data_IF_688856437800
#
_entry.id   IF_688856437800
#
_cell.length_a   1.000
_cell.length_b   1.000
_cell.length_c   1.000
_cell.angle_alpha   90.00
_cell.angle_beta   90.00
_cell.angle_gamma   90.00
#
_symmetry.space_group_name_H-M   'P 1'
#
loop_
_entity.id
_entity.type
_entity.pdbx_description
1 polymer ?
#
# COMPACT_ATOMS: atom_id res chain seq x y z
N UNK A 1 -55.95 5.96 32.22
CA UNK A 1 -55.30 4.83 32.03
C UNK A 1 -55.36 4.57 30.25
N UNK A 2 -56.51 4.13 29.76
CA UNK A 2 -56.12 3.56 28.02
C UNK A 2 -55.77 4.52 26.75
N UNK A 3 -55.71 5.89 27.14
CA UNK A 3 -54.90 6.79 26.57
C UNK A 3 -53.77 6.43 26.47
N UNK A 4 -52.55 6.20 27.39
CA UNK A 4 -51.65 6.27 28.01
C UNK A 4 -51.44 4.62 27.16
N UNK A 5 -51.50 3.93 27.31
CA UNK A 5 -51.48 2.56 26.71
C UNK A 5 -51.34 2.35 25.18
N UNK A 6 -52.59 3.35 24.57
CA UNK A 6 -52.61 3.37 23.03
C UNK A 6 -51.41 3.92 22.71
N UNK A 7 -50.52 4.94 23.07
CA UNK A 7 -49.56 5.78 22.87
C UNK A 7 -48.11 4.92 23.25
N UNK A 8 -47.78 3.43 23.86
CA UNK A 8 -47.05 3.18 24.14
C UNK A 8 -47.53 2.07 23.10
N UNK A 9 -48.35 1.65 23.32
CA UNK A 9 -48.19 0.56 21.97
C UNK A 9 -47.90 0.65 20.66
N UNK A 10 -48.09 2.26 20.09
CA UNK A 10 -47.66 2.79 18.90
C UNK A 10 -46.23 2.77 18.56
N UNK A 11 -45.86 3.12 19.75
CA UNK A 11 -44.38 3.61 19.90
C UNK A 11 -43.36 2.17 19.93
N UNK A 12 -43.99 1.15 20.18
CA UNK A 12 -43.39 -0.22 20.46
C UNK A 12 -42.34 -0.51 18.92
N UNK A 13 -43.47 -0.06 17.81
CA UNK A 13 -43.01 -0.92 16.45
C UNK A 13 -42.56 0.01 15.49
N UNK A 14 -42.46 1.65 16.10
CA UNK A 14 -41.40 2.81 15.55
C UNK A 14 -39.82 2.20 16.18
N UNK A 15 -40.16 2.13 17.69
CA UNK A 15 -38.56 1.89 17.71
C UNK A 15 -38.09 0.64 17.55
N UNK A 16 -38.37 -0.51 17.60
CA UNK A 16 -38.00 -1.72 16.50
C UNK A 16 -37.77 -1.71 15.45
N UNK A 17 -38.54 -0.82 14.72
CA UNK A 17 -38.43 -0.11 12.75
C UNK A 17 -36.68 0.78 12.90
N UNK A 18 -36.44 1.61 13.91
CA UNK A 18 -35.33 2.06 14.18
C UNK A 18 -34.13 1.77 14.39
N UNK A 19 -34.37 0.85 15.25
CA UNK A 19 -33.19 -0.07 15.74
C UNK A 19 -32.51 -0.96 14.90
N UNK A 20 -34.09 -1.69 13.83
CA UNK A 20 -33.42 -2.21 13.00
C UNK A 20 -32.78 -1.73 11.68
N UNK A 21 -33.48 -0.48 11.73
CA UNK A 21 -32.27 0.52 10.40
C UNK A 21 -31.32 0.80 11.07
N UNK A 22 -30.85 0.69 12.74
CA UNK A 22 -29.82 1.38 12.71
C UNK A 22 -28.65 0.06 13.06
N UNK A 23 -29.49 -0.78 13.04
CA UNK A 23 -28.84 -2.32 13.34
C UNK A 23 -27.73 -2.59 11.59
N UNK A 24 -29.19 -2.23 10.72
CA UNK A 24 -28.58 -2.53 9.46
C UNK A 24 -27.24 -1.89 8.64
N UNK A 25 -27.69 -0.57 9.19
CA UNK A 25 -26.36 0.79 8.84
C UNK A 25 -25.32 0.43 9.59
N UNK A 26 -25.01 -0.32 10.58
CA UNK A 26 -23.75 -0.77 11.49
C UNK A 26 -23.39 -2.29 10.61
N UNK A 27 -24.16 -2.62 10.08
CA UNK A 27 -23.70 -4.11 9.62
C UNK A 27 -23.07 -3.66 8.44
N UNK A 28 -24.19 -2.73 7.61
CA UNK A 28 -23.30 -2.81 6.10
C UNK A 28 -21.42 -1.82 6.26
N UNK A 29 -21.86 -0.63 7.34
CA UNK A 29 -20.86 -0.32 7.16
C UNK A 29 -19.80 -0.80 8.04
N UNK A 30 -19.47 -2.00 8.55
CA UNK A 30 -18.79 -2.83 9.23
C UNK A 30 -18.39 -3.76 8.26
N UNK A 31 -18.83 -4.31 7.24
CA UNK A 31 -18.64 -5.25 5.79
C UNK A 31 -17.58 -4.62 5.05
N UNK A 32 -18.28 -3.15 4.75
CA UNK A 32 -17.44 -2.19 4.10
C UNK A 32 -16.24 -1.71 4.66
N UNK A 33 -15.85 -1.55 6.05
CA UNK A 33 -14.55 -1.31 6.43
C UNK A 33 -13.72 -2.60 6.12
N UNK A 34 -14.25 -3.68 6.81
CA UNK A 34 -13.65 -4.52 6.93
C UNK A 34 -13.19 -5.16 5.55
N UNK A 35 -14.37 -5.16 4.93
CA UNK A 35 -13.75 -5.56 3.10
C UNK A 35 -12.53 -4.40 2.43
N UNK A 36 -12.60 -3.19 2.90
CA UNK A 36 -11.64 -2.61 2.53
C UNK A 36 -10.40 -2.33 2.99
N UNK A 37 -10.05 -2.32 4.75
CA UNK A 37 -9.02 -3.19 5.29
C UNK A 37 -8.15 -4.47 4.53
N UNK A 38 -9.23 -5.39 4.36
CA UNK A 38 -8.73 -6.66 3.79
C UNK A 38 -8.10 -6.26 2.38
N UNK A 39 -8.70 -5.52 1.72
CA UNK A 39 -8.02 -5.14 0.13
C UNK A 39 -6.86 -3.98 -0.06
N UNK A 40 -6.64 -3.03 1.29
CA UNK A 40 -6.22 -2.38 1.66
C UNK A 40 -4.17 -3.83 1.77
N UNK A 41 -4.63 -4.21 2.87
CA UNK A 41 -3.71 -5.30 3.10
C UNK A 41 -3.57 -6.18 2.15
N UNK A 42 -4.25 -6.41 0.84
CA UNK A 42 -3.21 -7.21 -0.28
C UNK A 42 -3.05 -6.28 -0.68
N UNK A 43 -2.87 -4.75 -1.00
CA UNK A 43 -2.69 -4.28 -2.27
C UNK A 43 -1.01 -3.68 -1.47
N UNK A 44 -0.95 -3.65 0.10
CA UNK A 44 0.05 -3.23 0.38
C UNK A 44 1.36 -4.42 0.22
N UNK A 45 0.66 -5.55 0.34
CA UNK A 45 1.75 -7.16 0.29
C UNK A 45 1.98 -6.73 -1.45
N UNK A 46 0.82 -6.68 -2.28
CA UNK A 46 1.23 -6.65 -3.41
C UNK A 46 2.66 -5.45 -3.75
N UNK A 47 2.21 -4.54 -3.33
CA UNK A 47 3.47 -3.37 -3.66
C UNK A 47 4.71 -3.38 -3.17
N UNK A 48 4.97 -4.58 -1.54
CA UNK A 48 6.16 -4.59 -1.28
C UNK A 48 7.32 -5.91 -1.76
N UNK A 49 5.89 -7.15 -2.42
CA UNK A 49 6.25 -7.89 -3.73
C UNK A 49 6.90 -6.78 -4.94
N UNK A 50 6.50 -6.26 -5.36
CA UNK A 50 6.97 -5.64 -6.89
C UNK A 50 8.04 -4.66 -6.34
N UNK A 51 8.58 -3.82 -5.24
CA UNK A 51 9.42 -3.22 -4.65
C UNK A 51 10.77 -4.18 -4.61
N UNK A 52 10.53 -5.51 -4.14
CA UNK A 52 11.53 -6.73 -3.70
C UNK A 52 11.79 -7.06 -5.11
N UNK A 53 11.24 -7.11 -6.60
CA UNK A 53 11.12 -7.71 -7.77
C UNK A 53 11.81 -6.53 -8.58
N UNK A 54 11.55 -5.38 -8.13
CA UNK A 54 12.60 -4.05 -8.68
C UNK A 54 13.83 -3.99 -8.48
N UNK A 55 13.75 -4.49 -6.83
CA UNK A 55 15.25 -4.39 -6.22
C UNK A 55 16.35 -5.54 -7.05
N UNK A 56 15.81 -7.05 -7.03
CA UNK A 56 16.54 -8.06 -7.35
C UNK A 56 16.88 -7.38 -9.15
N UNK A 57 15.95 -6.92 -9.68
CA UNK A 57 16.57 -6.19 -11.41
C UNK A 57 17.88 -5.28 -11.33
N UNK A 58 17.40 -4.70 -10.32
CA UNK A 58 18.38 -3.03 -9.91
C UNK A 58 19.95 -3.90 -9.39
N UNK A 59 19.64 -5.18 -8.44
CA UNK A 59 21.29 -5.85 -7.99
C UNK A 59 21.51 -6.54 -9.09
N UNK A 60 20.74 -7.17 -9.92
CA UNK A 60 21.39 -7.67 -11.52
C UNK A 60 22.24 -6.83 -12.10
N UNK A 61 22.23 -5.54 -11.95
CA UNK A 61 22.47 -4.47 -13.14
C UNK A 61 23.76 -4.05 -12.70
N UNK A 62 23.53 -3.53 -11.33
CA UNK A 62 24.83 -2.87 -10.08
C UNK A 62 25.90 -4.23 -9.90
N UNK A 63 25.32 -5.25 -10.19
CA UNK A 63 26.49 -6.61 -10.05
C UNK A 63 27.23 -6.26 -11.35
N UNK A 64 26.40 -6.30 -12.16
CA UNK A 64 27.45 -6.53 -14.07
C UNK A 64 28.05 -4.97 -13.88
N UNK A 65 27.99 -4.09 -13.33
CA UNK A 65 28.15 -2.34 -13.76
C UNK A 65 29.32 -2.46 -12.69
N UNK A 66 28.98 -2.89 -11.31
CA UNK A 66 30.11 -2.89 -10.01
C UNK A 66 31.88 -2.65 -10.25
N UNK A 67 32.09 -3.42 -10.93
CA UNK A 67 33.63 -3.12 -11.37
C UNK A 67 34.32 -1.97 -12.23
N UNK A 68 32.90 -1.17 -12.31
CA UNK A 68 33.62 -0.56 -13.29
C UNK A 68 33.28 1.16 -13.18
N UNK A 69 32.56 1.68 -11.60
CA UNK A 69 32.21 2.88 -11.73
C UNK A 69 32.01 3.49 -9.96
N UNK A 70 31.98 4.90 -10.13
CA UNK A 70 31.80 5.02 -8.53
C UNK A 70 30.21 5.34 -8.23
N UNK A 71 29.68 4.29 -8.24
CA UNK A 71 28.18 3.92 -7.61
C UNK A 71 28.29 3.25 -6.20
N UNK A 72 29.05 3.34 -5.64
CA UNK A 72 29.36 3.08 -4.22
C UNK A 72 28.40 3.84 -3.03
N UNK A 73 28.12 5.17 -3.18
CA UNK A 73 27.63 5.78 -2.03
C UNK A 73 25.72 5.90 -2.06
N UNK A 74 25.54 5.32 -3.33
CA UNK A 74 23.71 5.11 -3.41
C UNK A 74 23.79 3.69 -3.14
N UNK A 75 25.07 2.37 -3.51
CA UNK A 75 24.36 1.28 -3.34
C UNK A 75 24.36 0.95 -1.65
N UNK A 76 25.10 1.32 -0.65
CA UNK A 76 24.65 0.70 0.87
C UNK A 76 23.48 1.40 1.21
N UNK A 77 23.14 2.59 0.58
CA UNK A 77 21.49 3.11 1.15
C UNK A 77 20.48 2.40 0.63
N UNK A 78 20.81 1.88 -1.21
CA UNK A 78 19.82 0.65 -1.54
C UNK A 78 19.60 -0.52 -0.93
N UNK A 79 20.65 -1.02 -0.64
CA UNK A 79 21.21 -2.29 0.48
C UNK A 79 20.18 -2.18 1.96
N UNK A 80 20.45 -1.22 2.12
CA UNK A 80 19.71 -0.90 3.92
C UNK A 80 18.23 -0.50 3.55
N UNK A 81 17.68 0.02 2.60
CA UNK A 81 16.20 0.28 2.66
C UNK A 81 15.93 -1.42 1.54
N UNK A 82 16.57 -2.19 1.06
CA UNK A 82 16.17 -3.55 0.42
C UNK A 82 16.21 -4.17 1.84
N UNK A 83 17.00 -4.01 3.10
CA UNK A 83 17.35 -4.67 4.04
C UNK A 83 15.90 -4.61 5.03
N UNK A 84 15.20 -3.62 4.87
CA UNK A 84 14.22 -2.94 5.74
C UNK A 84 12.43 -3.86 4.66
N UNK A 85 12.47 -3.46 3.83
CA UNK A 85 11.91 -4.65 2.67
C UNK A 85 11.83 -6.05 3.15
N UNK A 86 12.74 -6.84 3.67
CA UNK A 86 12.44 -8.51 4.09
C UNK A 86 12.55 -8.52 5.70
N UNK A 87 12.73 -7.20 6.37
CA UNK A 87 12.74 -7.75 7.76
C UNK A 87 11.34 -7.60 8.13
N UNK A 88 11.19 -8.86 8.91
CA UNK A 88 9.97 -9.55 9.44
C UNK A 88 9.44 -8.91 10.76
N UNK A 89 10.91 -7.63 11.27
CA UNK A 89 10.88 -6.62 12.56
C UNK A 89 10.16 -5.54 12.26
N UNK A 90 9.98 -4.91 10.44
CA UNK A 90 9.79 -4.06 10.44
C UNK A 90 8.67 -3.54 10.49
N UNK A 91 7.93 -2.47 11.15
CA UNK A 91 6.70 -2.15 10.78
C UNK A 91 6.01 -2.20 9.80
N UNK A 92 4.48 -2.27 9.28
CA UNK A 92 4.21 -1.66 8.05
C UNK A 92 3.88 -0.36 7.41
N UNK A 93 4.39 0.52 8.13
CA UNK A 93 4.80 1.69 7.56
C UNK A 93 5.94 1.93 7.51
N UNK A 94 6.92 1.18 7.89
CA UNK A 94 8.60 2.12 7.94
C UNK A 94 8.66 1.12 6.54
N UNK A 95 8.18 -0.63 6.06
CA UNK A 95 7.85 -0.81 5.11
C UNK A 95 7.99 -0.75 3.31
N UNK A 96 6.33 0.13 3.76
CA UNK A 96 5.79 0.90 2.35
C UNK A 96 7.10 2.07 2.66
N UNK A 97 7.23 3.03 3.79
CA UNK A 97 8.29 4.23 3.32
C UNK A 97 9.66 3.58 2.64
N UNK A 98 10.37 2.30 2.94
CA UNK A 98 11.53 1.89 2.46
C UNK A 98 10.85 1.46 1.12
N UNK A 99 9.68 0.98 0.48
CA UNK A 99 9.46 0.80 -0.73
C UNK A 99 9.56 2.01 -1.40
N UNK A 100 8.96 3.28 -1.36
CA UNK A 100 9.03 4.34 -1.77
C UNK A 100 10.56 4.92 -1.67
N UNK A 101 11.42 5.24 -0.82
CA UNK A 101 12.69 5.62 -0.77
C UNK A 101 13.23 4.80 -2.02
N UNK A 102 13.38 3.26 -1.50
CA UNK A 102 14.28 2.36 -2.73
C UNK A 102 13.60 2.89 -4.14
N UNK A 103 12.65 3.33 -4.78
CA UNK A 103 12.26 3.51 -6.10
C UNK A 103 13.02 4.08 -6.28
N UNK A 104 12.64 5.69 -5.64
CA UNK A 104 13.54 6.98 -5.42
C UNK A 104 15.30 6.89 -6.15
N UNK A 105 15.49 5.96 -4.92
CA UNK A 105 17.37 6.05 -5.30
C UNK A 105 17.60 5.06 -6.68
N UNK A 106 16.31 3.89 -7.21
CA UNK A 106 16.65 3.35 -8.59
C UNK A 106 16.49 3.90 -9.78
N UNK A 107 15.21 4.95 -9.65
CA UNK A 107 15.05 6.25 -10.76
C UNK A 107 16.69 6.24 -11.33
N UNK A 108 17.78 6.47 -10.66
CA UNK A 108 18.91 7.88 -10.31
C UNK A 108 19.73 6.73 -11.25
N UNK A 109 19.90 5.00 -11.14
CA UNK A 109 20.31 4.65 -11.97
C UNK A 109 20.63 4.30 -13.46
N UNK A 110 19.37 4.41 -13.93
CA UNK A 110 19.44 4.52 -15.52
C UNK A 110 20.55 5.49 -16.31
N UNK A 111 19.99 6.77 -15.74
CA UNK A 111 20.82 7.85 -15.88
C UNK A 111 22.01 7.49 -15.33
N UNK A 112 22.43 7.30 -14.37
CA UNK A 112 24.01 7.11 -14.47
C UNK A 112 25.22 6.05 -15.11
N UNK A 113 23.80 5.28 -16.21
CA UNK A 113 24.26 4.31 -16.74
C UNK A 113 24.62 4.68 -18.04
N UNK A 114 23.93 5.74 -18.71
CA UNK A 114 23.61 6.01 -19.64
C UNK A 114 24.98 7.29 -20.15
N UNK A 115 25.59 7.49 -19.17
CA UNK A 115 26.97 8.16 -19.19
C UNK A 115 28.44 7.47 -19.38
N UNK A 116 28.20 6.46 -19.32
CA UNK A 116 29.11 5.52 -19.49
C UNK A 116 28.79 4.76 -20.69
N UNK A 117 28.96 5.13 -21.78
CA UNK A 117 29.37 4.58 -23.10
C UNK A 117 29.92 3.21 -22.94
N UNK A 118 31.02 2.43 -22.79
CA UNK A 118 31.54 1.45 -22.73
C UNK A 118 30.31 0.73 -22.04
N UNK A 119 29.64 0.62 -20.97
CA UNK A 119 28.25 0.30 -20.61
C UNK A 119 27.09 0.00 -21.43
N UNK A 120 26.28 0.88 -22.19
CA UNK A 120 25.44 0.95 -23.05
C UNK A 120 25.71 0.08 -24.30
N UNK A 121 26.92 -0.55 -24.96
CA UNK A 121 26.89 -1.09 -25.78
C UNK A 121 26.89 -2.59 -25.32
N UNK A 122 26.64 -3.00 -23.89
CA UNK A 122 26.67 -4.38 -23.50
C UNK A 122 25.19 -4.90 -23.80
N UNK A 123 24.47 -5.49 -24.80
CA UNK A 123 23.07 -6.16 -25.00
C UNK A 123 22.55 -6.62 -23.83
N UNK A 124 23.50 -7.29 -22.30
CA UNK A 124 23.21 -7.94 -21.34
C UNK A 124 22.08 -6.69 -20.46
N UNK A 125 22.94 -5.73 -20.49
CA UNK A 125 22.54 -4.44 -20.02
C UNK A 125 21.62 -3.82 -20.35
N UNK A 126 21.48 -4.07 -22.08
CA UNK A 126 19.86 -3.26 -22.72
C UNK A 126 18.72 -4.16 -21.91
N UNK A 127 18.86 -5.64 -22.12
CA UNK A 127 17.80 -6.60 -21.64
C UNK A 127 17.67 -6.26 -20.42
N UNK A 128 18.47 -5.60 -19.40
CA UNK A 128 18.12 -5.60 -17.67
C UNK A 128 17.54 -4.56 -17.35
N UNK A 129 17.84 -3.08 -18.72
CA UNK A 129 16.98 -2.24 -18.24
C UNK A 129 15.59 -2.60 -19.03
N UNK A 130 15.48 -3.31 -19.64
CA UNK A 130 14.42 -3.36 -20.31
C UNK A 130 12.91 -3.98 -18.91
N UNK A 131 13.59 -4.72 -18.69
CA UNK A 131 13.55 -5.95 -17.16
C UNK A 131 12.94 -4.55 -16.21
N UNK A 132 14.07 -3.73 -16.09
CA UNK A 132 13.79 -2.96 -14.95
C UNK A 132 12.72 -1.81 -14.99
N UNK A 133 12.41 -1.45 -16.46
CA UNK A 133 10.97 -0.58 -16.76
C UNK A 133 9.89 -1.51 -16.64
N UNK A 134 9.78 -2.85 -17.40
CA UNK A 134 8.64 -3.57 -16.85
C UNK A 134 8.13 -3.68 -15.17
N UNK A 135 8.90 -4.06 -14.47
CA UNK A 135 9.31 -4.09 -13.35
C UNK A 135 8.97 -2.74 -12.73
N UNK A 136 9.48 -1.77 -13.07
CA UNK A 136 8.91 -0.22 -12.39
C UNK A 136 7.59 0.24 -13.14
N UNK A 137 6.94 -0.88 -14.48
CA UNK A 137 5.68 -0.55 -14.65
C UNK A 137 4.90 -0.98 -13.49
N UNK A 138 5.29 -2.22 -12.89
CA UNK A 138 4.40 -3.11 -12.00
C UNK A 138 4.03 -2.95 -10.73
N UNK A 139 5.50 -2.02 -10.04
CA UNK A 139 5.46 -1.09 -8.91
C UNK A 139 4.54 0.04 -8.63
N UNK A 140 4.86 0.91 -9.85
CA UNK A 140 3.76 2.20 -10.35
C UNK A 140 2.20 1.49 -9.96
N UNK A 141 2.03 0.31 -10.21
CA UNK A 141 0.21 -0.32 -10.72
C UNK A 141 0.35 -0.16 -9.23
N UNK A 142 0.70 -1.20 -8.65
CA UNK A 142 0.66 -1.47 -7.46
C UNK A 142 0.82 -0.33 -6.49
N UNK A 143 1.87 0.49 -6.20
CA UNK A 143 1.62 1.83 -5.49
C UNK A 143 0.49 2.73 -6.01
N UNK A 144 -0.10 2.77 -7.21
CA UNK A 144 -1.24 4.08 -7.45
C UNK A 144 -2.79 2.87 -6.86
N UNK A 145 -2.36 1.73 -6.38
CA UNK A 145 -3.70 0.69 -6.36
C UNK A 145 -3.50 1.34 -4.44
N UNK A 146 -2.59 0.79 -4.14
CA UNK A 146 -2.68 0.69 -2.84
C UNK A 146 -2.76 2.47 -2.09
N UNK A 147 -2.62 3.67 -2.83
CA UNK A 147 -2.42 4.70 -2.34
C UNK A 147 -3.96 4.96 -2.48
N UNK A 148 -5.01 4.48 -3.42
CA UNK A 148 -5.81 4.77 -3.82
C UNK A 148 -6.78 4.35 -2.76
N UNK A 149 -6.40 3.08 -2.33
CA UNK A 149 -7.48 2.66 -1.65
C UNK A 149 -6.88 2.82 0.46
N UNK A 150 -5.23 2.81 -0.01
CA UNK A 150 -5.35 3.85 1.50
C UNK A 150 -6.21 5.32 1.75
N UNK A 151 -6.25 6.10 1.08
CA UNK A 151 -6.87 7.22 0.71
C UNK A 151 -8.44 6.84 1.09
N UNK A 152 -9.16 6.09 0.39
CA UNK A 152 -10.34 5.63 0.34
C UNK A 152 -10.70 4.84 1.47
N UNK A 153 -10.18 4.41 2.53
CA UNK A 153 -9.97 3.06 3.58
C UNK A 153 -10.05 4.60 4.97
N UNK A 154 -9.19 4.99 4.83
CA UNK A 154 -8.86 6.54 6.11
C UNK A 154 -10.36 7.51 6.05
N UNK A 155 -10.40 8.15 4.13
CA UNK A 155 -12.09 8.52 3.89
C UNK A 155 -13.12 8.09 4.29
N UNK A 156 -13.32 6.66 4.42
CA UNK A 156 -14.24 5.83 4.79
C UNK A 156 -14.80 5.73 5.93
N UNK A 157 -13.65 5.99 6.94
CA UNK A 157 -13.93 5.51 8.60
C UNK A 157 -13.97 6.84 9.79
N UNK A 158 -13.58 7.94 8.70
CA UNK A 158 -13.76 9.58 9.11
C UNK A 158 -14.81 9.73 8.79
N UNK A 159 -15.99 9.13 8.05
CA UNK A 159 -16.98 9.59 7.64
C UNK A 159 -18.19 9.19 8.96
N UNK A 160 -19.44 9.89 9.00
CA UNK A 160 -20.52 8.89 9.67
C UNK A 160 -21.67 8.11 9.05
N UNK A 161 -22.16 7.15 9.20
CA UNK A 161 -21.85 6.17 10.30
C UNK A 161 -20.41 5.67 10.68
N UNK A 162 -19.72 5.22 9.64
CA UNK A 162 -18.41 4.49 9.58
C UNK A 162 -17.55 5.10 10.54
N UNK A 163 -17.78 6.01 11.18
CA UNK A 163 -16.59 6.45 12.17
C UNK A 163 -16.98 6.12 13.71
N UNK A 164 -18.56 5.63 13.71
CA UNK A 164 -18.82 5.08 15.23
C UNK A 164 -18.47 3.16 14.94
N UNK A 165 -18.68 2.97 13.88
CA UNK A 165 -18.46 1.70 13.73
C UNK A 165 -17.13 0.92 13.76
N UNK A 166 -16.19 2.01 13.46
CA UNK A 166 -14.62 1.77 13.14
C UNK A 166 -14.39 1.60 14.50
N UNK A 167 -14.72 2.99 15.38
CA UNK A 167 -14.13 2.94 16.69
C UNK A 167 -14.89 1.20 17.54
N UNK A 168 -16.14 1.45 17.45
CA UNK A 168 -16.29 0.05 18.22
C UNK A 168 -16.02 -0.97 17.65
N UNK A 169 -15.08 -1.35 16.40
CA UNK A 169 -14.34 -2.49 16.28
C UNK A 169 -13.20 -2.16 16.02
N UNK A 170 -12.31 -1.76 16.62
CA UNK A 170 -11.43 -1.52 16.85
C UNK A 170 -10.13 -0.76 15.47
N UNK A 171 -11.14 -0.75 14.48
CA UNK A 171 -10.61 -0.16 13.06
C UNK A 171 -9.55 0.86 13.26
N UNK A 172 -8.38 1.52 12.66
CA UNK A 172 -7.57 2.44 12.81
C UNK A 172 -7.60 2.91 11.55
N UNK A 173 -7.00 4.62 11.43
CA UNK A 173 -5.93 4.95 10.21
C UNK A 173 -5.04 4.69 9.80
N UNK A 174 -4.69 4.08 8.70
CA UNK A 174 -3.35 3.53 8.22
C UNK A 174 -2.58 4.84 8.05
#
# INVERSE_FOLDING_TARGET
MMYLFFKAVGLVPVGVATFGFLFLVFLISYHTIKRSFVQLENDRKALIEASKNLYLVAQKLITLIGEKGDFLNNYDKILSLAGTLHSEKADDKEVVRASVLLKKELDVLPALIGNVAAITANKEVEKILEEMKENERKYEIAYNKYAYNLKYYNDFIDKLPSKWVALLAGYKKQ
#
